data_IF_736570681733
#
_entry.id   IF_736570681733
#
_cell.length_a   1.000
_cell.length_b   1.000
_cell.length_c   1.000
_cell.angle_alpha   90.00
_cell.angle_beta   90.00
_cell.angle_gamma   90.00
#
_symmetry.space_group_name_H-M   'P 1'
#
loop_
_entity.id
_entity.type
_entity.pdbx_description
1 polymer ?
#
# COMPACT_ATOMS: atom_id res chain seq x y z
N UNK A 1 -18.09 -4.75 21.79
CA UNK A 1 -17.93 -4.07 19.88
C UNK A 1 -17.29 -2.67 19.91
N UNK A 2 -16.56 -2.80 19.20
CA UNK A 2 -15.62 -1.22 19.18
C UNK A 2 -16.79 -0.80 18.35
N UNK A 3 -16.86 0.66 18.66
CA UNK A 3 -17.49 1.61 17.90
C UNK A 3 -16.27 2.17 16.77
N UNK A 4 -16.75 1.60 15.90
CA UNK A 4 -15.32 1.82 14.97
C UNK A 4 -15.84 3.05 14.02
N UNK A 5 -17.40 3.51 13.75
CA UNK A 5 -17.32 4.66 13.39
C UNK A 5 -17.21 6.01 14.27
N UNK A 6 -17.39 5.78 15.66
CA UNK A 6 -17.13 6.99 16.49
C UNK A 6 -15.21 6.86 16.80
N UNK A 7 -14.67 6.00 16.63
CA UNK A 7 -12.90 5.98 16.52
C UNK A 7 -12.53 6.97 14.97
N UNK A 8 -13.47 6.47 14.14
CA UNK A 8 -13.16 7.34 12.65
C UNK A 8 -13.55 8.76 13.02
N UNK A 9 -14.09 9.62 13.42
CA UNK A 9 -14.59 10.59 13.69
C UNK A 9 -13.56 11.25 14.70
N UNK A 10 -13.25 10.82 15.78
CA UNK A 10 -12.10 10.94 16.91
C UNK A 10 -10.94 11.38 16.03
N UNK A 11 -10.43 10.33 14.89
CA UNK A 11 -9.37 10.68 14.42
C UNK A 11 -9.50 11.67 13.17
N UNK A 12 -10.72 12.22 12.58
CA UNK A 12 -10.99 13.07 11.88
C UNK A 12 -10.71 14.38 12.73
N UNK A 13 -11.27 14.24 14.04
CA UNK A 13 -11.06 15.45 15.00
C UNK A 13 -9.54 15.68 15.51
N UNK A 14 -8.65 15.17 14.90
CA UNK A 14 -7.47 14.68 15.16
C UNK A 14 -6.48 14.06 16.62
N UNK A 15 -7.55 13.15 17.02
CA UNK A 15 -7.55 12.15 17.68
C UNK A 15 -5.70 11.30 17.22
N UNK A 16 -4.81 10.83 17.78
CA UNK A 16 -3.42 9.73 17.13
C UNK A 16 -4.02 8.91 18.05
N UNK A 17 -3.94 7.72 17.14
CA UNK A 17 -4.45 6.33 17.74
C UNK A 17 -3.51 5.42 18.59
N UNK A 18 -3.73 4.95 19.85
CA UNK A 18 -3.35 4.62 20.81
C UNK A 18 -2.75 3.31 20.29
N UNK A 19 -1.86 2.42 20.26
CA UNK A 19 -1.24 0.69 20.37
C UNK A 19 -2.28 0.26 20.60
N UNK A 20 -3.24 0.01 21.49
CA UNK A 20 -4.13 -0.84 21.95
C UNK A 20 -5.37 -0.37 20.68
N UNK A 21 -5.58 0.89 20.35
CA UNK A 21 -6.93 1.03 19.72
C UNK A 21 -6.10 0.56 18.18
N UNK A 22 -5.25 0.48 17.27
CA UNK A 22 -4.38 -0.05 16.22
C UNK A 22 -4.60 -1.21 16.60
N UNK A 23 -4.02 -2.15 17.45
CA UNK A 23 -4.08 -3.52 17.89
C UNK A 23 -5.27 -3.85 17.48
N UNK A 24 -6.63 -3.65 18.33
CA UNK A 24 -7.91 -3.57 18.17
C UNK A 24 -8.76 -4.09 16.40
N UNK A 25 -7.96 -2.81 15.86
CA UNK A 25 -8.04 -3.08 14.15
C UNK A 25 -7.88 -4.30 13.77
N UNK A 26 -6.56 -4.82 14.26
CA UNK A 26 -6.03 -6.07 13.59
C UNK A 26 -6.73 -7.31 13.91
N UNK A 27 -6.79 -7.29 15.00
CA UNK A 27 -7.87 -8.12 15.66
C UNK A 27 -9.31 -8.34 15.46
N UNK A 28 -10.09 -7.24 14.70
CA UNK A 28 -11.21 -6.94 14.43
C UNK A 28 -11.72 -8.75 14.49
N UNK A 29 -13.11 -9.04 14.78
CA UNK A 29 -13.97 -10.08 14.30
C UNK A 29 -14.09 -9.77 12.68
N UNK A 30 -14.21 -10.78 12.38
CA UNK A 30 -15.19 -10.87 10.59
C UNK A 30 -16.30 -10.12 10.64
N UNK A 31 -17.43 -10.49 11.51
CA UNK A 31 -18.46 -10.11 11.80
C UNK A 31 -18.38 -8.13 11.82
N UNK A 32 -17.76 -8.02 11.87
CA UNK A 32 -17.61 -6.54 12.48
C UNK A 32 -16.58 -6.06 11.43
N UNK A 33 -15.90 -6.37 10.16
CA UNK A 33 -15.07 -6.05 9.28
C UNK A 33 -15.95 -5.29 8.01
N UNK A 34 -17.52 -5.28 8.02
CA UNK A 34 -17.64 -4.35 6.91
C UNK A 34 -18.24 -2.58 7.98
N UNK A 35 -18.15 -2.82 9.09
CA UNK A 35 -18.07 -1.77 9.90
C UNK A 35 -16.76 -0.87 10.08
N UNK A 36 -15.75 -1.78 9.91
CA UNK A 36 -14.39 -1.26 10.55
C UNK A 36 -14.36 -0.53 9.35
N UNK A 37 -14.20 -1.21 7.97
CA UNK A 37 -14.35 -0.57 6.88
C UNK A 37 -15.37 0.82 6.57
N UNK A 38 -16.19 0.93 6.86
CA UNK A 38 -17.02 2.31 7.20
C UNK A 38 -16.49 3.11 7.68
N UNK A 39 -16.01 2.87 8.45
CA UNK A 39 -15.16 3.51 9.59
C UNK A 39 -13.75 4.59 8.88
N UNK A 40 -12.84 3.60 8.08
CA UNK A 40 -12.13 3.48 6.94
C UNK A 40 -12.17 4.52 5.80
N UNK A 41 -13.58 4.15 5.33
CA UNK A 41 -14.29 4.96 4.43
C UNK A 41 -14.55 6.60 4.41
N UNK A 42 -15.28 6.90 5.89
CA UNK A 42 -15.48 7.90 6.36
C UNK A 42 -14.26 8.75 6.35
N UNK A 43 -12.86 8.23 6.71
CA UNK A 43 -12.10 8.92 6.87
C UNK A 43 -11.09 9.62 5.56
N UNK A 44 -11.22 8.22 4.41
CA UNK A 44 -10.39 8.40 3.46
C UNK A 44 -11.58 9.61 2.66
N UNK A 45 -12.81 9.60 2.69
CA UNK A 45 -13.78 10.21 1.61
C UNK A 45 -13.59 11.38 2.32
N UNK A 46 -13.41 11.89 3.90
CA UNK A 46 -12.97 13.16 4.01
C UNK A 46 -11.64 14.09 3.16
N UNK A 47 -11.08 13.39 3.20
CA UNK A 47 -9.68 13.62 2.51
C UNK A 47 -10.05 14.08 1.08
N UNK A 48 -10.27 12.56 0.36
CA UNK A 48 -9.89 12.12 -0.84
C UNK A 48 -11.11 12.22 -1.70
N UNK A 49 -12.46 12.41 -1.08
CA UNK A 49 -13.72 11.77 -1.30
C UNK A 49 -13.32 10.64 -2.25
N UNK A 50 -14.47 10.55 -3.79
CA UNK A 50 -14.13 10.00 -4.66
C UNK A 50 -13.16 9.91 -5.51
N UNK A 51 -11.89 10.48 -5.13
CA UNK A 51 -10.67 11.05 -6.20
C UNK A 51 -9.78 9.58 -5.90
N UNK A 52 -9.45 8.94 -7.21
CA UNK A 52 -8.33 8.49 -7.47
C UNK A 52 -7.63 8.75 -8.34
N UNK A 53 -5.76 8.28 -7.67
CA UNK A 53 -4.74 9.23 -8.11
C UNK A 53 -4.30 8.04 -9.06
N UNK A 54 -3.77 7.78 -10.15
CA UNK A 54 -2.88 6.99 -10.99
C UNK A 54 -2.02 7.33 -10.63
N UNK A 55 -1.12 6.43 -10.43
CA UNK A 55 0.74 6.52 -10.38
C UNK A 55 1.02 5.49 -11.14
N UNK A 56 2.41 5.81 -12.33
CA UNK A 56 2.82 5.12 -13.46
C UNK A 56 4.40 4.74 -12.56
N UNK A 57 4.26 3.13 -12.36
CA UNK A 57 5.49 3.17 -11.71
C UNK A 57 6.48 1.93 -13.40
N UNK A 58 7.54 1.91 -13.45
CA UNK A 58 8.24 1.57 -14.57
C UNK A 58 9.20 0.54 -13.51
N UNK A 59 9.44 -1.04 -14.17
CA UNK A 59 10.59 -1.57 -13.49
C UNK A 59 12.15 -0.91 -14.25
N UNK A 60 13.27 -0.32 -13.20
CA UNK A 60 14.19 0.01 -13.61
C UNK A 60 15.50 -1.35 -13.78
N UNK A 61 15.04 -2.32 -12.98
CA UNK A 61 15.87 -3.57 -12.88
C UNK A 61 15.28 -4.66 -12.58
N UNK A 62 15.53 -5.98 -13.17
CA UNK A 62 14.75 -7.12 -12.70
C UNK A 62 15.74 -8.22 -12.28
N UNK A 63 15.16 -8.90 -11.17
CA UNK A 63 16.31 -10.00 -10.69
C UNK A 63 17.34 -10.07 -10.53
N UNK A 64 18.16 -9.20 -10.07
CA UNK A 64 19.00 -9.09 -9.12
C UNK A 64 19.80 -8.12 -8.49
N UNK A 65 18.28 -7.99 -7.40
CA UNK A 65 18.76 -7.41 -6.42
C UNK A 65 19.92 -8.59 -5.52
N UNK A 66 20.63 -7.76 -4.78
CA UNK A 66 21.46 -8.53 -4.02
C UNK A 66 21.46 -8.99 -2.79
N UNK A 67 20.10 -8.62 -2.27
CA UNK A 67 19.52 -8.97 -1.01
C UNK A 67 18.90 -10.11 -1.06
N UNK A 68 18.83 -10.82 -0.04
CA UNK A 68 18.26 -12.29 0.35
C UNK A 68 16.58 -12.12 0.83
N UNK A 69 15.71 -11.37 0.41
CA UNK A 69 14.92 -11.16 1.04
C UNK A 69 13.66 -12.66 0.20
N UNK A 70 13.26 -13.71 1.48
CA UNK A 70 12.71 -14.62 0.96
C UNK A 70 11.53 -14.74 0.58
N UNK A 71 10.79 -13.30 0.20
CA UNK A 71 9.53 -13.36 -0.53
C UNK A 71 9.61 -12.75 -1.55
N UNK A 72 10.74 -12.10 -1.85
CA UNK A 72 11.04 -11.69 -3.00
C UNK A 72 11.40 -12.54 -4.07
N UNK A 73 10.91 -12.37 -5.31
CA UNK A 73 11.25 -13.08 -6.44
C UNK A 73 12.37 -12.64 -7.15
N UNK A 74 12.68 -10.62 -7.31
CA UNK A 74 13.98 -10.39 -7.09
C UNK A 74 15.54 -10.47 -6.80
N UNK A 75 14.92 -11.51 -5.27
CA UNK A 75 16.46 -11.63 -4.31
C UNK A 75 17.65 -12.39 -4.68
N UNK A 76 18.91 -12.14 -4.60
CA UNK A 76 19.63 -13.17 -5.05
C UNK A 76 19.86 -14.56 -5.04
N UNK A 77 18.92 -15.01 -4.12
CA UNK A 77 18.42 -16.39 -3.88
C UNK A 77 16.84 -16.83 -4.00
N UNK A 78 16.87 -16.19 -4.84
CA UNK A 78 14.97 -15.83 -5.83
C UNK A 78 15.18 -17.15 -7.03
N UNK A 79 14.61 -18.43 -7.02
CA UNK A 79 14.57 -19.23 -8.48
C UNK A 79 13.29 -19.10 -9.30
N UNK A 80 12.52 -17.57 -8.67
CA UNK A 80 11.19 -17.14 -9.62
C UNK A 80 11.33 -17.21 -10.73
N UNK A 81 10.81 -17.89 -11.95
CA UNK A 81 10.96 -17.39 -13.08
C UNK A 81 10.29 -15.73 -13.57
N UNK A 82 11.53 -15.36 -13.58
CA UNK A 82 11.16 -13.66 -13.79
C UNK A 82 12.29 -12.83 -14.66
N UNK A 83 11.45 -12.14 -15.49
CA UNK A 83 12.41 -11.84 -16.99
C UNK A 83 13.73 -10.83 -16.10
N UNK A 84 15.22 -11.13 -16.07
CA UNK A 84 16.06 -10.81 -15.64
C UNK A 84 16.71 -10.03 -16.06
N UNK A 85 17.61 -8.64 -16.10
CA UNK A 85 17.85 -8.10 -16.93
C UNK A 85 18.51 -6.35 -15.80
N UNK A 86 19.78 -6.00 -16.16
CA UNK A 86 20.56 -4.88 -15.08
C UNK A 86 19.58 -3.45 -15.38
N UNK A 87 20.07 -2.20 -15.16
CA UNK A 87 19.66 -1.25 -14.90
C UNK A 87 19.48 -0.96 -16.81
N UNK A 88 18.08 -0.77 -16.37
CA UNK A 88 17.48 -0.08 -17.72
C UNK A 88 18.22 0.95 -18.25
N UNK A 89 18.38 2.07 -19.64
CA UNK A 89 19.18 2.55 -19.62
C UNK A 89 18.47 3.82 -19.88
N UNK A 90 19.19 5.22 -19.40
CA UNK A 90 18.77 6.64 -19.49
C UNK A 90 17.57 7.29 -19.82
N UNK A 91 17.26 6.74 -21.88
CA UNK A 91 16.33 6.70 -22.65
C UNK A 91 15.48 6.16 -22.27
N UNK A 92 15.44 4.50 -21.85
CA UNK A 92 13.98 4.01 -21.59
C UNK A 92 13.71 4.77 -20.63
N UNK A 93 14.16 4.89 -19.22
CA UNK A 93 13.46 5.48 -18.05
C UNK A 93 12.98 7.17 -17.91
N UNK A 94 13.73 7.69 -19.32
CA UNK A 94 13.12 8.90 -19.71
C UNK A 94 11.42 8.94 -20.51
N UNK A 95 11.55 8.00 -20.89
CA UNK A 95 10.76 7.06 -22.20
C UNK A 95 9.17 7.30 -21.39
N UNK A 96 9.67 6.32 -20.01
CA UNK A 96 8.81 5.79 -19.44
C UNK A 96 8.45 7.10 -18.67
N UNK A 97 9.13 7.56 -17.87
CA UNK A 97 8.38 8.95 -16.75
C UNK A 97 8.06 10.14 -17.63
N UNK A 98 7.96 9.86 -19.10
CA UNK A 98 7.03 10.97 -20.37
C UNK A 98 5.46 10.21 -20.80
N UNK A 99 5.94 8.48 -20.31
CA UNK A 99 4.46 8.02 -20.38
C UNK A 99 3.22 8.50 -19.95
N UNK A 100 2.52 8.84 -20.11
CA UNK A 100 0.67 9.45 -19.34
C UNK A 100 0.08 8.64 -19.25
N UNK A 101 -0.07 8.02 -18.28
CA UNK A 101 -1.80 6.98 -17.93
C UNK A 101 -3.02 7.77 -17.84
#
# INVERSE_FOLDING_TARGET
MANWLHLAEQVLDGHELTDEEALAILDCPDEELLLLLQGAYRIRSAYYGNKVKLNMIINAKSGLCPENCGYCSQSAVATAPVKTYKMVDKETLLRGGRSRI
#
